data_IF_659443861352
#
_entry.id   IF_659443861352
#
_cell.length_a   1.000
_cell.length_b   1.000
_cell.length_c   1.000
_cell.angle_alpha   90.00
_cell.angle_beta   90.00
_cell.angle_gamma   90.00
#
_symmetry.space_group_name_H-M   'P 1'
#
loop_
_entity.id
_entity.type
_entity.pdbx_description
1 polymer ?
#
# COMPACT_ATOMS: atom_id res chain seq x y z
N UNK A 1 -0.81 -34.71 -3.50
CA UNK A 1 0.02 -33.84 -2.50
C UNK A 1 -1.26 -32.57 -2.87
N UNK A 2 -1.66 -31.86 -1.52
CA UNK A 2 -2.46 -30.77 -2.04
C UNK A 2 -1.33 -29.63 -1.21
N UNK A 3 -0.72 -28.64 -1.98
CA UNK A 3 -0.36 -27.59 -1.27
C UNK A 3 -1.18 -26.67 -0.60
N UNK A 4 -1.77 -27.09 0.55
CA UNK A 4 -2.30 -25.97 1.14
C UNK A 4 -0.96 -24.96 1.85
N UNK A 5 -1.00 -23.35 0.50
CA UNK A 5 -0.38 -22.64 1.11
C UNK A 5 -1.45 -21.46 2.32
N UNK A 6 -1.26 -21.93 3.40
CA UNK A 6 -1.90 -21.26 4.29
C UNK A 6 -1.62 -19.69 4.48
N UNK A 7 -2.49 -18.87 3.58
CA UNK A 7 -2.19 -17.31 3.83
C UNK A 7 -1.97 -16.73 4.90
N UNK A 8 -1.13 -16.91 5.98
CA UNK A 8 -0.84 -16.11 7.33
C UNK A 8 -1.73 -14.63 7.23
N UNK A 9 -2.74 -14.05 7.12
CA UNK A 9 -3.17 -13.32 7.42
C UNK A 9 -3.14 -12.80 8.82
N UNK A 10 -2.33 -12.27 9.54
CA UNK A 10 -1.85 -11.57 10.54
C UNK A 10 -2.06 -10.22 9.87
N UNK A 11 -2.50 -9.03 11.04
CA UNK A 11 -2.44 -7.55 10.68
C UNK A 11 -1.76 -7.52 9.67
N UNK A 12 -1.71 -7.18 8.66
CA UNK A 12 -0.89 -6.59 7.30
C UNK A 12 -0.39 -5.15 8.13
N UNK A 13 0.85 -4.89 8.37
CA UNK A 13 1.13 -3.54 9.25
C UNK A 13 1.12 -2.74 7.55
N UNK A 14 0.59 -1.09 7.77
CA UNK A 14 0.61 -0.51 6.56
C UNK A 14 1.61 0.39 6.15
N UNK A 15 2.76 -0.27 5.78
CA UNK A 15 4.46 0.23 6.43
C UNK A 15 4.83 -0.17 4.74
N UNK A 16 5.71 0.66 4.21
CA UNK A 16 6.92 0.66 3.00
C UNK A 16 7.19 -0.81 2.88
N UNK A 17 7.80 -1.22 3.89
CA UNK A 17 8.34 -3.02 4.17
C UNK A 17 7.54 -4.00 3.08
N UNK A 18 6.54 -3.69 4.34
CA UNK A 18 4.94 -5.11 3.60
C UNK A 18 4.90 -4.67 2.23
N UNK A 19 4.82 -3.50 1.26
CA UNK A 19 4.83 -3.53 0.42
C UNK A 19 5.53 -3.93 -0.49
N UNK A 20 6.73 -3.27 -0.44
CA UNK A 20 8.41 -3.80 -0.58
C UNK A 20 8.59 -5.40 -0.78
N UNK A 21 7.69 -6.37 -0.08
CA UNK A 21 7.62 -7.40 0.04
C UNK A 21 7.00 -7.91 -1.50
N UNK A 22 5.71 -7.30 -1.18
CA UNK A 22 4.70 -8.25 -2.17
C UNK A 22 5.22 -7.79 -3.48
N UNK A 23 6.01 -6.35 -3.61
CA UNK A 23 6.16 -6.32 -5.23
C UNK A 23 7.37 -6.96 -5.42
N UNK A 24 8.47 -7.60 -4.64
CA UNK A 24 9.51 -8.49 -4.95
C UNK A 24 8.57 -9.88 -4.72
N UNK A 25 7.99 -10.59 -4.31
CA UNK A 25 7.28 -11.44 -4.54
C UNK A 25 6.58 -11.71 -5.68
N UNK A 26 5.55 -10.85 -6.52
CA UNK A 26 5.42 -10.82 -7.78
C UNK A 26 6.21 -10.78 -8.80
N UNK A 27 7.05 -10.17 -8.87
CA UNK A 27 7.80 -9.88 -9.53
C UNK A 27 8.66 -10.90 -9.92
N UNK A 28 9.19 -11.79 -9.14
CA UNK A 28 9.41 -12.95 -8.86
C UNK A 28 8.44 -14.30 -9.32
N UNK A 29 7.10 -14.14 -8.82
CA UNK A 29 6.16 -14.88 -9.72
C UNK A 29 6.02 -14.83 -11.44
N UNK A 30 6.57 -13.26 -11.73
CA UNK A 30 6.64 -13.04 -13.50
C UNK A 30 7.83 -14.04 -13.85
N UNK A 31 9.07 -14.09 -13.01
CA UNK A 31 9.84 -14.48 -13.64
C UNK A 31 11.15 -13.70 -14.23
N UNK A 32 10.72 -12.34 -13.61
CA UNK A 32 11.50 -11.38 -14.21
C UNK A 32 12.93 -10.84 -13.43
N UNK A 33 14.23 -10.61 -13.66
CA UNK A 33 15.04 -9.93 -13.09
C UNK A 33 15.17 -8.80 -12.68
N UNK A 34 15.61 -7.80 -11.39
CA UNK A 34 15.37 -6.64 -11.00
C UNK A 34 15.66 -5.66 -12.16
N UNK A 35 17.01 -6.10 -12.94
CA UNK A 35 17.33 -5.27 -14.33
C UNK A 35 16.07 -4.96 -14.96
N UNK A 36 15.47 -6.18 -15.60
CA UNK A 36 14.40 -6.25 -16.70
C UNK A 36 13.33 -5.59 -16.19
N UNK A 37 13.06 -5.86 -15.09
CA UNK A 37 11.52 -5.13 -14.43
C UNK A 37 12.22 -3.02 -14.25
N UNK A 38 13.42 -3.21 -13.54
CA UNK A 38 13.78 -1.66 -13.60
C UNK A 38 13.41 -1.05 -14.91
N UNK A 39 13.63 -1.80 -16.01
CA UNK A 39 13.67 -0.90 -17.21
C UNK A 39 12.28 -1.30 -18.08
N UNK A 40 11.75 -1.86 -18.08
CA UNK A 40 10.16 -2.24 -17.86
C UNK A 40 9.30 -1.01 -17.36
N UNK A 41 9.60 -0.82 -15.95
CA UNK A 41 9.24 0.35 -15.22
C UNK A 41 9.64 2.04 -15.85
N UNK A 42 10.63 1.77 -16.75
CA UNK A 42 11.58 3.45 -17.04
C UNK A 42 11.93 3.89 -15.90
N UNK A 43 12.65 2.93 -14.66
CA UNK A 43 13.43 3.69 -13.28
C UNK A 43 14.76 2.78 -13.27
N UNK A 44 15.55 3.14 -12.73
CA UNK A 44 16.67 2.74 -11.91
C UNK A 44 16.79 1.28 -11.83
N UNK A 45 17.41 0.27 -11.54
CA UNK A 45 17.65 -1.04 -10.63
C UNK A 45 18.11 -0.38 -9.09
N UNK A 46 18.56 0.29 -9.07
CA UNK A 46 18.87 1.11 -7.38
C UNK A 46 17.62 1.45 -7.01
N UNK A 47 16.87 1.79 -8.15
CA UNK A 47 15.60 2.48 -7.23
C UNK A 47 14.54 1.37 -6.84
N UNK A 48 14.22 0.35 -8.11
CA UNK A 48 13.76 -1.03 -7.44
C UNK A 48 14.22 -1.62 -6.57
N UNK A 49 15.80 -1.86 -5.98
CA UNK A 49 16.02 -2.56 -5.01
C UNK A 49 15.75 -1.39 -3.80
N UNK A 50 15.67 -0.39 -3.67
CA UNK A 50 15.27 0.31 -2.72
C UNK A 50 13.75 0.30 -2.11
N UNK A 51 13.14 0.09 -3.46
CA UNK A 51 11.87 -0.27 -3.20
C UNK A 51 11.22 -1.91 -2.73
N UNK A 52 11.75 -2.90 -2.84
CA UNK A 52 11.81 -4.18 -2.54
C UNK A 52 12.18 -4.55 -0.88
N UNK A 53 13.47 -3.11 -0.71
CA UNK A 53 13.35 -3.19 0.48
C UNK A 53 12.78 -2.43 1.72
N UNK A 54 11.52 -1.71 1.17
CA UNK A 54 10.95 -1.01 1.78
C UNK A 54 11.44 0.53 1.96
N UNK A 55 12.35 1.03 1.17
CA UNK A 55 13.17 2.18 1.44
C UNK A 55 11.80 3.27 0.75
N UNK A 56 11.80 4.08 1.42
CA UNK A 56 11.07 5.45 1.00
C UNK A 56 11.53 6.00 -0.13
N UNK A 57 10.35 6.39 -1.05
CA UNK A 57 9.97 6.73 -2.62
C UNK A 57 9.44 6.98 -2.75
N UNK A 58 8.79 8.59 -3.73
CA UNK A 58 7.94 8.33 -4.15
C UNK A 58 6.00 7.52 -4.54
N UNK A 59 5.26 7.58 -3.88
CA UNK A 59 4.04 7.21 -4.08
C UNK A 59 3.79 6.97 -5.58
N UNK A 60 4.15 7.32 -6.90
CA UNK A 60 4.00 7.11 -8.13
C UNK A 60 4.87 6.54 -8.46
N UNK A 61 6.24 6.17 -8.15
CA UNK A 61 7.47 5.60 -8.71
C UNK A 61 6.75 3.91 -7.99
N UNK A 62 6.28 3.93 -6.73
CA UNK A 62 5.76 2.91 -6.52
C UNK A 62 4.35 1.96 -6.92
N UNK A 63 3.66 2.92 -7.38
CA UNK A 63 2.25 2.84 -8.41
C UNK A 63 2.99 2.51 -10.02
N UNK A 64 3.58 3.13 -10.02
CA UNK A 64 4.64 3.06 -11.75
C UNK A 64 4.87 1.64 -11.58
N UNK A 65 5.53 0.89 -10.74
CA UNK A 65 6.13 -0.83 -11.15
C UNK A 65 4.81 -1.08 -10.23
N UNK A 66 4.05 -1.06 -9.64
CA UNK A 66 2.70 -1.88 -9.37
C UNK A 66 1.59 -1.97 -10.39
N UNK A 67 1.85 -0.92 -11.14
CA UNK A 67 0.92 -1.49 -12.55
C UNK A 67 1.47 -2.13 -13.77
N UNK A 68 2.95 -1.65 -13.98
CA UNK A 68 3.73 -2.26 -14.65
C UNK A 68 4.13 -3.96 -14.58
N UNK A 69 4.22 -4.58 -13.00
CA UNK A 69 3.90 -5.60 -12.82
C UNK A 69 2.19 -6.67 -12.29
N UNK A 70 1.36 -5.44 -12.94
CA UNK A 70 -0.47 -5.79 -13.27
C UNK A 70 -0.94 -5.51 -11.52
N UNK A 71 -0.21 -5.11 -10.67
CA UNK A 71 -1.18 -5.31 -9.30
C UNK A 71 -2.04 -3.96 -9.65
N UNK A 72 -2.99 -3.91 -8.62
CA UNK A 72 -3.73 -3.36 -7.98
C UNK A 72 -3.49 -2.41 -6.27
N UNK A 73 -4.15 -1.56 -6.40
CA UNK A 73 -4.30 -1.17 -4.77
C UNK A 73 -5.56 -1.31 -4.87
N UNK A 74 -6.25 -1.70 -3.36
CA UNK A 74 -7.82 -1.46 -2.73
C UNK A 74 -7.10 -1.08 -1.74
N UNK A 75 -8.32 0.39 -1.09
CA UNK A 75 -7.77 0.96 0.15
C UNK A 75 -9.52 0.75 0.96
N UNK A 76 -9.24 -0.22 2.51
CA UNK A 76 -10.04 -0.89 2.82
C UNK A 76 -9.90 -0.30 4.63
N UNK A 77 -11.36 0.17 4.91
CA UNK A 77 -11.96 0.75 6.25
C UNK A 77 -11.54 -0.30 7.00
N UNK A 78 -10.58 0.00 7.95
CA UNK A 78 -10.64 -1.12 9.37
C UNK A 78 -12.25 -1.16 9.95
N UNK A 79 -13.02 -2.08 9.96
CA UNK A 79 -14.17 -2.17 10.84
C UNK A 79 -13.96 -1.83 12.24
N UNK A 80 -14.07 -0.40 12.53
CA UNK A 80 -13.70 -0.24 14.02
C UNK A 80 -13.45 1.22 14.28
N UNK A 81 -12.65 1.69 13.23
CA UNK A 81 -11.97 3.36 13.25
C UNK A 81 -14.08 4.16 12.64
N UNK A 82 -14.69 4.14 13.69
CA UNK A 82 -15.50 5.38 13.58
C UNK A 82 -14.73 6.86 13.98
N UNK A 83 -14.90 7.31 12.98
CA UNK A 83 -14.26 8.93 13.33
C UNK A 83 -15.25 9.05 14.02
N UNK A 84 -14.46 9.57 14.95
CA UNK A 84 -15.90 10.53 16.14
C UNK A 84 -16.23 11.75 15.01
N UNK A 85 -17.60 11.29 14.53
CA UNK A 85 -18.40 12.67 13.99
C UNK A 85 -18.62 13.41 15.12
N UNK A 86 -17.59 13.97 15.71
CA UNK A 86 -17.83 15.18 16.84
C UNK A 86 -18.39 16.40 16.00
N UNK A 87 -19.62 16.74 16.33
CA UNK A 87 -20.36 17.82 17.05
C UNK A 87 -21.71 17.66 17.15
N UNK A 88 -22.56 16.84 18.63
CA UNK A 88 -23.22 17.56 18.92
C UNK A 88 -23.25 18.86 19.27
N UNK A 89 -23.60 20.03 18.48
CA UNK A 89 -23.24 21.56 19.24
C UNK A 89 -24.39 21.10 20.22
N UNK A 90 -23.37 21.58 21.60
CA UNK A 90 -24.75 21.91 22.78
C UNK A 90 -25.52 23.23 22.14
N UNK A 91 -26.86 23.47 22.47
CA UNK A 91 -27.77 24.24 21.93
C UNK A 91 -27.22 25.11 21.46
N UNK A 92 -27.22 26.22 20.42
CA UNK A 92 -27.14 27.67 20.47
C UNK A 92 -28.41 28.24 21.30
N UNK A 93 -28.08 28.50 22.34
CA UNK A 93 -29.44 29.21 22.47
C UNK A 93 -29.86 30.27 21.63
N UNK A 94 -30.80 30.62 21.49
CA UNK A 94 -31.62 31.32 20.78
C UNK A 94 -31.59 33.12 21.55
N UNK A 95 -31.04 33.20 22.17
CA UNK A 95 -31.03 34.05 23.62
C UNK A 95 -30.23 34.85 23.95
N UNK A 96 -29.13 35.54 23.11
CA UNK A 96 -28.57 36.78 23.73
C UNK A 96 -28.70 37.61 22.02
N UNK A 97 -29.67 37.94 21.88
CA UNK A 97 -29.60 39.09 20.38
C UNK A 97 -30.77 40.04 21.05
N UNK A 98 -30.28 41.20 22.34
CA UNK A 98 -30.85 42.01 22.55
C UNK A 98 -29.58 43.73 22.64
#
# INVERSE_FOLDING_TARGET
>A
MMANGSLQTGPQELDPASLGVAIRERRKAAKMTQEVTASLCGISKKTLIKIEKGGDVYLSTLLQVMKALGMRLQLEQEAGARLASGNNRPGIDDDEWF
#
